data_IF_953266794409
#
_entry.id   IF_953266794409
#
_cell.length_a   1.000
_cell.length_b   1.000
_cell.length_c   1.000
_cell.angle_alpha   90.00
_cell.angle_beta   90.00
_cell.angle_gamma   90.00
#
_symmetry.space_group_name_H-M   'P 1'
#
loop_
_entity.id
_entity.type
_entity.pdbx_description
1 polymer ?
#
# COMPACT_ATOMS: atom_id res chain seq x y z
N UNK A 1 -15.91 -14.63 14.12
CA UNK A 1 -15.61 -14.06 13.04
C UNK A 1 -14.89 -14.76 12.18
N UNK A 2 -14.63 -13.93 10.88
CA UNK A 2 -14.16 -14.77 9.42
C UNK A 2 -12.76 -15.44 9.87
N UNK A 3 -12.07 -14.94 10.88
CA UNK A 3 -10.56 -15.45 11.10
C UNK A 3 -9.55 -14.98 10.51
N UNK A 4 -9.79 -13.81 10.05
CA UNK A 4 -8.56 -13.22 9.21
C UNK A 4 -7.84 -12.41 9.92
N UNK A 5 -6.57 -12.35 10.21
CA UNK A 5 -5.81 -11.91 11.28
C UNK A 5 -4.51 -11.37 10.93
N UNK A 6 -3.71 -10.64 11.20
CA UNK A 6 -2.38 -10.21 10.93
C UNK A 6 -1.40 -11.46 11.64
N UNK A 7 -0.40 -11.76 10.89
CA UNK A 7 0.18 -12.54 10.92
C UNK A 7 1.63 -12.06 11.55
N UNK A 8 1.79 -11.43 13.12
CA UNK A 8 2.98 -10.89 13.41
C UNK A 8 4.23 -11.56 14.05
N UNK A 9 3.78 -12.73 14.15
CA UNK A 9 4.89 -14.16 14.24
C UNK A 9 5.74 -14.32 13.16
N UNK A 10 5.12 -14.13 12.14
CA UNK A 10 6.01 -14.43 10.53
C UNK A 10 5.79 -13.33 9.40
N UNK A 11 6.12 -12.08 10.08
CA UNK A 11 5.33 -11.02 9.52
C UNK A 11 6.07 -11.46 7.74
N UNK A 12 7.25 -11.64 7.99
CA UNK A 12 7.75 -11.72 6.54
C UNK A 12 7.91 -12.75 6.06
N UNK A 13 6.73 -13.24 6.05
CA UNK A 13 6.01 -14.37 4.97
C UNK A 13 5.80 -14.04 3.44
N UNK A 14 5.73 -14.77 3.07
CA UNK A 14 5.40 -13.94 1.06
C UNK A 14 4.27 -14.70 1.44
N UNK A 15 3.57 -15.18 1.68
CA UNK A 15 1.95 -15.89 1.82
C UNK A 15 1.47 -15.01 2.79
N UNK A 16 1.40 -14.11 3.31
CA UNK A 16 1.03 -13.23 3.58
C UNK A 16 1.03 -11.78 3.41
N UNK A 17 1.65 -11.17 2.12
CA UNK A 17 1.75 -10.46 1.06
C UNK A 17 0.64 -10.85 -0.05
N UNK A 18 1.00 -12.55 -0.37
CA UNK A 18 -0.45 -12.99 -1.55
C UNK A 18 -1.14 -12.92 -1.22
N UNK A 19 -2.33 -12.18 -2.22
CA UNK A 19 -3.85 -12.04 -1.76
C UNK A 19 -4.65 -13.90 -1.79
N UNK A 20 -3.61 -14.27 -2.85
CA UNK A 20 -4.58 -15.56 -2.55
C UNK A 20 -3.93 -17.00 -1.45
N UNK A 21 -3.14 -16.71 -1.18
CA UNK A 21 -2.37 -17.45 0.01
C UNK A 21 -3.29 -16.59 1.22
N UNK A 22 -3.51 -15.62 1.15
CA UNK A 22 -4.27 -15.12 2.45
C UNK A 22 -5.74 -15.27 2.41
N UNK A 23 -6.00 -15.49 1.33
CA UNK A 23 -7.70 -15.81 1.36
C UNK A 23 -7.53 -17.47 1.94
N UNK A 24 -6.69 -18.21 1.43
CA UNK A 24 -6.42 -19.97 2.11
C UNK A 24 -6.33 -19.55 3.55
N UNK A 25 -5.00 -18.92 4.39
CA UNK A 25 -4.73 -19.44 5.28
C UNK A 25 -5.38 -17.74 6.39
N UNK A 26 -6.28 -17.14 5.70
CA UNK A 26 -6.73 -15.91 6.70
C UNK A 26 -5.72 -15.51 7.58
N UNK A 27 -4.44 -15.78 7.12
CA UNK A 27 -3.08 -14.51 8.00
C UNK A 27 -2.81 -13.37 6.75
N UNK A 28 -2.17 -12.31 6.87
CA UNK A 28 -1.27 -11.30 6.21
C UNK A 28 -1.00 -10.65 6.61
N UNK A 29 -0.48 -9.30 6.16
CA UNK A 29 0.04 -8.05 6.41
C UNK A 29 -1.11 -7.14 5.87
N UNK A 30 -0.91 -6.03 6.83
CA UNK A 30 -2.01 -4.77 6.87
C UNK A 30 -2.48 -4.52 5.66
N UNK A 31 -1.75 -4.62 4.25
CA UNK A 31 -2.35 -3.99 3.03
C UNK A 31 -2.95 -5.27 2.51
N UNK A 32 -2.17 -6.27 2.82
CA UNK A 32 -3.17 -7.82 2.34
C UNK A 32 -4.58 -7.48 2.78
N UNK A 33 -4.35 -7.57 3.98
CA UNK A 33 -6.02 -7.62 4.71
C UNK A 33 -7.06 -6.27 4.17
N UNK A 34 -6.36 -5.20 4.37
CA UNK A 34 -7.07 -4.31 4.08
C UNK A 34 -7.90 -4.47 2.18
N UNK A 35 -6.77 -4.58 1.60
CA UNK A 35 -7.40 -5.17 -0.12
C UNK A 35 -8.84 -5.96 0.31
N UNK A 36 -8.61 -7.17 1.17
CA UNK A 36 -9.71 -8.37 1.15
C UNK A 36 -10.80 -7.70 1.75
N UNK A 37 -10.66 -6.87 2.78
CA UNK A 37 -12.10 -5.96 3.46
C UNK A 37 -12.76 -5.08 2.17
N UNK A 38 -11.80 -4.23 1.51
CA UNK A 38 -12.35 -3.40 0.27
C UNK A 38 -12.68 -3.76 -0.57
N UNK A 39 -12.57 -5.47 -0.61
CA UNK A 39 -13.44 -6.22 -2.07
C UNK A 39 -13.81 -6.75 -1.50
N UNK A 40 -14.65 -6.99 -0.41
CA UNK A 40 -15.61 -7.77 0.38
C UNK A 40 -16.85 -6.53 0.85
N UNK A 41 -16.13 -5.63 1.31
CA UNK A 41 -17.22 -3.88 1.36
C UNK A 41 -17.79 -4.05 0.26
N UNK A 42 -17.03 -3.52 -1.20
CA UNK A 42 -17.76 -3.22 -2.30
C UNK A 42 -18.83 -4.16 -2.50
N UNK A 43 -18.40 -5.74 -2.75
CA UNK A 43 -19.61 -6.99 -3.10
C UNK A 43 -20.73 -6.66 -2.21
N UNK A 44 -20.56 -6.03 -1.21
CA UNK A 44 -21.52 -6.01 0.06
C UNK A 44 -22.59 -4.12 -0.31
N UNK A 45 -22.39 -3.75 -1.77
CA UNK A 45 -22.88 -2.54 -1.54
C UNK A 45 -22.09 -1.45 -0.70
N UNK A 46 -20.85 -1.90 -0.15
CA UNK A 46 -20.17 -0.31 0.97
C UNK A 46 -19.15 0.14 0.06
N UNK A 47 -19.00 1.25 0.09
CA UNK A 47 -18.31 2.35 -0.43
C UNK A 47 -16.89 1.95 0.49
N UNK A 48 -15.66 2.03 -0.13
CA UNK A 48 -14.23 1.79 0.92
C UNK A 48 -13.23 2.33 0.17
N UNK A 49 -12.40 3.16 1.03
CA UNK A 49 -11.51 3.82 0.45
C UNK A 49 -10.18 2.70 1.04
N UNK A 50 -9.31 2.62 0.41
CA UNK A 50 -7.93 2.60 0.77
C UNK A 50 -7.06 3.72 0.63
N UNK A 51 -6.40 3.82 2.66
CA UNK A 51 -5.54 5.23 2.43
C UNK A 51 -4.44 4.71 2.69
N UNK A 52 -3.47 4.69 1.75
CA UNK A 52 -2.20 4.11 1.32
C UNK A 52 -1.57 5.23 1.42
N UNK A 53 -1.25 6.25 2.08
CA UNK A 53 -0.23 7.38 2.19
C UNK A 53 0.21 6.99 3.55
N UNK A 54 -0.57 6.24 4.44
CA UNK A 54 0.54 6.19 5.78
C UNK A 54 1.72 5.16 5.87
N UNK A 55 3.15 6.03 6.40
CA UNK A 55 4.04 5.04 6.07
C UNK A 55 3.55 3.82 7.00
N UNK A 56 4.17 2.79 6.60
CA UNK A 56 4.29 1.58 7.44
C UNK A 56 2.68 1.09 7.61
N UNK A 57 1.51 1.77 7.47
CA UNK A 57 0.16 1.71 7.72
C UNK A 57 -0.71 1.61 6.62
N UNK A 58 -2.08 1.23 6.50
CA UNK A 58 -2.67 1.26 5.60
C UNK A 58 -4.27 1.50 6.10
N UNK A 59 -4.77 2.49 6.10
CA UNK A 59 -5.82 2.73 6.89
C UNK A 59 -7.29 2.24 5.91
N UNK A 60 -8.29 2.53 6.47
CA UNK A 60 -9.59 1.85 5.26
C UNK A 60 -10.13 3.15 5.60
N UNK A 61 -11.06 4.05 4.80
CA UNK A 61 -12.24 4.50 4.94
C UNK A 61 -13.74 4.48 4.45
N UNK A 62 -14.62 4.07 5.64
CA UNK A 62 -16.19 3.93 4.77
C UNK A 62 -16.46 5.44 5.14
N UNK A 63 -17.37 5.64 4.14
CA UNK A 63 -18.07 7.13 4.13
C UNK A 63 -19.11 6.91 4.98
N UNK A 64 -19.64 7.16 6.18
CA UNK A 64 -21.41 7.34 6.86
C UNK A 64 -21.84 7.87 5.59
N UNK A 65 -23.19 7.37 5.35
CA UNK A 65 -24.15 8.12 4.56
C UNK A 65 -23.93 9.77 4.69
N UNK A 66 -24.73 10.47 3.70
CA UNK A 66 -24.60 11.58 3.32
C UNK A 66 -25.26 12.73 4.42
N UNK A 67 -25.70 12.09 5.32
CA UNK A 67 -26.31 13.55 6.39
C UNK A 67 -24.96 13.88 7.37
N UNK A 68 -24.19 12.65 7.53
CA UNK A 68 -22.80 13.24 7.92
C UNK A 68 -21.76 14.28 7.16
N UNK A 69 -21.80 14.64 6.59
CA UNK A 69 -20.92 15.74 5.35
C UNK A 69 -21.87 16.75 5.47
N UNK A 70 -23.43 16.83 5.73
CA UNK A 70 -23.88 18.23 5.85
C UNK A 70 -23.61 18.99 7.49
N UNK A 71 -22.38 17.97 8.65
CA UNK A 71 -22.37 18.64 9.81
C UNK A 71 -20.97 18.48 10.58
N UNK A 72 -20.40 18.32 8.51
CA UNK A 72 -19.00 19.23 8.96
C UNK A 72 -17.56 17.54 10.01
N UNK A 73 -18.34 16.58 9.91
CA UNK A 73 -17.98 15.22 11.02
C UNK A 73 -17.79 14.15 10.58
N UNK A 74 -17.94 14.08 9.16
CA UNK A 74 -17.47 12.37 8.46
C UNK A 74 -16.35 11.77 8.22
N UNK A 75 -15.55 12.12 9.03
CA UNK A 75 -14.05 11.56 8.41
C UNK A 75 -14.13 10.42 9.92
N UNK A 76 -14.91 9.33 9.44
CA UNK A 76 -14.19 7.92 10.28
C UNK A 76 -13.44 7.26 9.41
N UNK A 77 -12.51 6.89 9.76
CA UNK A 77 -11.21 5.91 8.97
C UNK A 77 -11.01 4.57 10.21
N UNK A 78 -11.47 3.42 9.43
CA UNK A 78 -10.92 2.07 10.35
C UNK A 78 -9.70 1.60 9.65
N UNK A 79 -9.19 1.61 11.77
CA UNK A 79 -7.92 1.19 11.18
C UNK A 79 -7.40 -0.25 10.91
N UNK A 80 -7.08 -0.10 9.92
CA UNK A 80 -6.29 -1.70 10.14
C UNK A 80 -5.07 -2.02 11.44
N UNK A 81 -5.25 -2.16 12.26
CA UNK A 81 -5.08 -2.77 13.32
C UNK A 81 -6.04 -2.40 14.39
N UNK A 82 -6.56 -3.83 14.36
CA UNK A 82 -7.35 -4.49 15.51
C UNK A 82 -9.01 -4.25 14.78
N UNK A 83 -9.41 -3.45 14.00
CA UNK A 83 -10.71 -3.22 13.58
C UNK A 83 -11.37 -2.66 14.14
N UNK A 84 -10.68 -1.55 14.62
CA UNK A 84 -11.54 -0.33 15.77
C UNK A 84 -11.75 0.78 14.77
N UNK A 85 -12.60 1.44 14.48
CA UNK A 85 -13.41 2.80 13.92
C UNK A 85 -12.80 3.74 14.51
N UNK A 86 -12.21 4.65 14.52
CA UNK A 86 -11.61 5.45 14.82
C UNK A 86 -12.08 6.94 14.25
N UNK A 87 -12.54 8.33 15.14
CA UNK A 87 -12.61 9.46 14.72
C UNK A 87 -11.66 10.21 13.76
N UNK A 88 -11.27 11.25 14.26
CA UNK A 88 -10.88 12.54 12.94
C UNK A 88 -8.98 12.35 14.82
N UNK A 89 -10.08 12.67 15.77
CA UNK A 89 -9.34 13.00 16.82
C UNK A 89 -8.32 11.62 16.89
N UNK A 90 -8.94 10.20 17.09
CA UNK A 90 -8.09 9.33 16.89
C UNK A 90 -7.08 9.30 16.00
N UNK A 91 -7.47 9.70 14.56
CA UNK A 91 -6.41 9.21 13.40
C UNK A 91 -5.05 10.30 13.77
N UNK A 92 -5.22 11.64 14.40
CA UNK A 92 -4.43 12.45 14.87
C UNK A 92 -3.95 11.71 15.90
N UNK A 93 -4.04 10.88 16.82
CA UNK A 93 -3.42 10.60 17.81
C UNK A 93 -2.24 9.48 17.90
N UNK A 94 -3.12 8.47 16.66
CA UNK A 94 -2.48 7.40 15.71
C UNK A 94 -1.00 8.26 14.86
N UNK A 95 -1.34 9.09 14.06
CA UNK A 95 -0.27 9.74 13.21
C UNK A 95 1.08 10.40 14.31
N UNK A 96 0.08 10.92 15.86
CA UNK A 96 1.52 11.59 16.35
C UNK A 96 2.26 10.41 16.91
N UNK A 97 1.64 9.31 17.46
CA UNK A 97 2.82 8.11 17.98
C UNK A 97 3.21 7.55 16.93
N UNK A 98 2.86 7.71 15.28
CA UNK A 98 4.12 7.07 14.46
C UNK A 98 5.35 7.72 13.62
N UNK A 99 4.37 9.30 13.36
CA UNK A 99 5.67 10.19 12.89
C UNK A 99 6.30 11.15 14.33
N UNK A 100 6.02 10.56 15.19
CA UNK A 100 6.83 11.13 16.55
C UNK A 100 6.91 12.63 16.21
N UNK A 101 8.11 13.15 17.20
CA UNK A 101 8.13 14.70 17.13
C UNK A 101 8.23 15.47 16.58
N UNK A 102 8.48 14.95 15.03
CA UNK A 102 8.85 15.61 13.96
C UNK A 102 7.55 16.91 13.56
N UNK A 103 6.50 16.79 14.18
CA UNK A 103 4.99 17.52 13.96
C UNK A 103 4.69 17.93 15.42
N UNK A 104 5.72 18.58 16.45
CA UNK A 104 5.32 18.94 17.47
C UNK A 104 4.27 20.02 17.34
N UNK A 105 4.08 20.88 16.14
CA UNK A 105 2.99 21.64 15.88
C UNK A 105 1.75 20.92 15.26
N UNK A 106 0.19 21.41 16.57
CA UNK A 106 -1.04 20.40 16.19
C UNK A 106 -1.56 20.65 14.85
N UNK A 107 -0.83 22.42 13.96
CA UNK A 107 -1.85 22.55 12.65
C UNK A 107 -0.79 21.87 11.13
N UNK A 108 0.88 22.26 11.94
CA UNK A 108 1.41 20.91 10.87
C UNK A 108 0.95 19.50 10.95
N UNK A 109 1.08 19.24 12.26
CA UNK A 109 -0.14 17.29 12.15
C UNK A 109 -1.01 17.41 11.25
N UNK A 110 -1.54 18.08 11.69
CA UNK A 110 -3.58 17.74 10.94
C UNK A 110 -3.08 18.21 9.44
N UNK A 111 -1.85 18.86 8.64
CA UNK A 111 -1.98 19.22 7.71
C UNK A 111 -1.37 18.04 7.12
N UNK A 112 -0.70 17.33 7.95
CA UNK A 112 0.63 16.07 7.47
C UNK A 112 -0.17 14.82 7.04
N UNK A 113 -1.44 14.70 8.17
CA UNK A 113 -2.37 13.57 8.28
C UNK A 113 -3.16 13.58 7.23
N UNK A 114 -4.13 15.12 6.52
CA UNK A 114 -4.70 15.29 5.31
C UNK A 114 -3.82 14.77 4.71
N UNK A 115 -2.74 14.91 4.10
CA UNK A 115 -1.85 14.48 2.77
C UNK A 115 -1.90 12.66 3.31
N UNK A 116 -1.85 12.54 4.17
CA UNK A 116 -1.52 10.72 4.59
C UNK A 116 -2.97 10.01 4.14
N UNK A 117 -4.00 10.50 4.62
CA UNK A 117 -5.75 9.86 4.86
C UNK A 117 -6.07 10.16 2.96
N UNK A 118 -5.41 10.66 2.23
CA UNK A 118 -6.28 10.95 0.89
C UNK A 118 -6.11 9.33 0.29
N UNK A 119 -7.28 9.50 -0.63
CA UNK A 119 -7.58 8.83 -1.46
C UNK A 119 -6.58 8.45 -2.47
N UNK A 120 -5.88 7.35 -2.67
CA UNK A 120 -4.89 7.44 -4.06
C UNK A 120 -5.40 6.40 -5.12
N UNK A 121 -5.01 6.45 -5.76
CA UNK A 121 -5.57 5.63 -7.06
C UNK A 121 -5.04 3.97 -6.57
N UNK A 122 -5.70 3.16 -7.13
CA UNK A 122 -5.42 1.78 -6.76
C UNK A 122 -4.19 0.76 -6.99
N UNK A 123 -3.47 1.86 -7.87
CA UNK A 123 -2.06 1.19 -8.60
C UNK A 123 -1.07 1.79 -7.36
N UNK A 124 -1.23 2.64 -6.65
CA UNK A 124 -0.23 3.32 -5.34
C UNK A 124 -0.44 2.16 -4.32
N UNK A 125 -1.39 1.35 -4.00
CA UNK A 125 -1.91 0.67 -3.30
C UNK A 125 -1.16 -0.62 -3.66
N UNK A 126 -1.14 -1.07 -4.71
CA UNK A 126 -0.71 -1.87 -5.47
C UNK A 126 0.66 -1.79 -5.65
N UNK A 127 1.40 -1.24 -5.95
CA UNK A 127 2.87 -0.65 -5.61
C UNK A 127 3.54 -0.69 -4.40
N UNK A 128 2.70 -0.65 -3.21
CA UNK A 128 3.14 -0.73 -1.70
C UNK A 128 3.33 -2.07 -1.43
N UNK A 129 1.97 -3.18 -1.84
CA UNK A 129 1.89 -4.54 -1.95
C UNK A 129 3.34 -5.14 -2.68
N UNK A 130 3.93 -4.74 -3.63
CA UNK A 130 4.85 -4.95 -4.63
C UNK A 130 6.23 -4.52 -3.98
N UNK A 131 6.02 -3.46 -3.50
CA UNK A 131 7.35 -3.01 -2.28
C UNK A 131 7.43 -3.46 -1.45
N UNK A 132 6.44 -4.15 -0.66
CA UNK A 132 6.80 -5.62 0.40
C UNK A 132 7.39 -6.84 0.09
N UNK A 133 6.45 -7.15 -1.20
CA UNK A 133 7.62 -8.70 -1.67
C UNK A 133 8.60 -8.27 -2.19
N UNK A 134 8.95 -7.41 -2.80
CA UNK A 134 10.62 -6.79 -3.36
C UNK A 134 11.33 -6.73 -1.92
N UNK A 135 10.74 -5.76 -0.78
CA UNK A 135 11.83 -6.54 0.70
C UNK A 135 11.77 -7.94 0.77
N UNK A 136 11.05 -8.40 1.12
CA UNK A 136 10.56 -10.03 1.31
C UNK A 136 11.71 -10.58 0.78
N UNK A 137 11.33 -10.62 -0.89
CA UNK A 137 12.12 -11.50 -1.79
C UNK A 137 13.89 -11.34 -1.66
N UNK A 138 14.09 -9.96 -1.34
CA UNK A 138 15.58 -9.54 -1.52
C UNK A 138 16.08 -9.83 -0.05
N UNK A 139 15.33 -9.58 1.14
CA UNK A 139 15.95 -10.44 2.21
C UNK A 139 15.72 -12.54 2.34
N UNK A 140 15.28 -12.81 1.28
CA UNK A 140 15.43 -14.29 0.50
C UNK A 140 16.62 -13.84 -0.62
N UNK A 141 17.18 -13.43 -0.70
CA UNK A 141 18.06 -13.31 -1.98
C UNK A 141 17.69 -14.09 -3.39
N UNK A 142 16.13 -14.01 -3.22
CA UNK A 142 15.25 -14.49 -4.51
C UNK A 142 15.17 -14.04 -5.65
N UNK A 143 16.38 -13.83 -6.70
CA UNK A 143 16.58 -12.64 -7.41
C UNK A 143 15.47 -12.83 -8.68
N UNK A 144 14.69 -14.39 -8.94
CA UNK A 144 14.29 -14.29 -9.73
C UNK A 144 12.48 -14.15 -9.86
N UNK A 145 11.93 -14.20 -8.29
CA UNK A 145 11.03 -13.78 -7.81
C UNK A 145 11.07 -11.60 -7.62
N UNK A 146 12.05 -11.09 -7.54
CA UNK A 146 12.63 -9.70 -7.44
C UNK A 146 12.41 -8.99 -8.83
N UNK A 147 13.59 -9.94 -9.22
CA UNK A 147 13.03 -9.59 -11.31
C UNK A 147 11.18 -9.59 -11.42
N UNK A 148 10.71 -10.60 -11.44
CA UNK A 148 9.42 -10.17 -11.80
C UNK A 148 8.45 -9.26 -11.10
N UNK A 149 9.33 -9.05 -9.51
CA UNK A 149 8.22 -7.69 -9.16
C UNK A 149 8.68 -6.47 -9.61
N UNK A 150 9.66 -6.36 -9.79
CA UNK A 150 10.36 -4.73 -10.39
C UNK A 150 10.26 -4.95 -12.01
N UNK A 151 9.84 -5.73 -12.81
CA UNK A 151 8.54 -5.36 -14.33
C UNK A 151 7.76 -5.11 -14.12
N UNK A 152 6.93 -5.44 -12.65
CA UNK A 152 5.62 -5.01 -12.82
C UNK A 152 5.59 -4.04 -11.70
N UNK A 153 6.44 -3.42 -11.50
CA UNK A 153 6.61 -2.20 -10.39
C UNK A 153 6.55 -1.19 -11.68
N UNK A 154 7.42 -1.78 -12.84
CA UNK A 154 8.12 -0.51 -14.11
C UNK A 154 6.32 -0.90 -15.12
N UNK A 155 5.85 -1.88 -15.48
CA UNK A 155 5.01 -1.82 -16.46
C UNK A 155 3.82 -0.86 -15.68
N UNK A 156 3.70 -0.49 -14.47
CA UNK A 156 2.58 0.53 -13.39
C UNK A 156 3.23 1.60 -13.73
N UNK A 157 4.33 2.25 -14.48
CA UNK A 157 4.69 3.44 -14.53
C UNK A 157 6.04 3.72 -13.73
N UNK A 158 6.55 3.34 -13.06
CA UNK A 158 7.49 3.81 -11.94
C UNK A 158 8.55 3.58 -13.10
N UNK A 159 9.30 4.57 -13.06
CA UNK A 159 10.67 4.58 -14.39
C UNK A 159 11.33 5.30 -13.68
N UNK A 160 11.35 4.87 -12.41
CA UNK A 160 13.44 5.34 -11.35
C UNK A 160 14.04 4.53 -12.04
N UNK A 161 15.36 5.30 -12.19
CA UNK A 161 16.99 4.98 -12.63
C UNK A 161 16.84 3.63 -11.63
N UNK A 162 16.42 4.07 -9.81
CA UNK A 162 16.89 2.71 -9.25
C UNK A 162 16.81 1.37 -10.09
N UNK A 163 14.66 1.19 -9.97
CA UNK A 163 14.42 -0.16 -10.39
C UNK A 163 14.89 -0.49 -12.17
N UNK A 164 15.66 0.49 -12.79
CA UNK A 164 15.97 -0.05 -13.85
C UNK A 164 16.66 -0.62 -13.97
N UNK A 165 18.01 -0.09 -13.09
CA UNK A 165 19.21 -0.04 -12.84
C UNK A 165 18.94 -1.73 -12.19
N UNK A 166 18.22 -2.19 -11.20
CA UNK A 166 17.98 -3.42 -10.31
C UNK A 166 17.24 -4.46 -11.65
N UNK A 167 16.58 -4.01 -12.42
CA UNK A 167 15.76 -5.20 -13.22
C UNK A 167 17.04 -5.73 -14.40
N UNK A 168 17.84 -4.48 -14.61
CA UNK A 168 18.97 -5.27 -15.90
C UNK A 168 20.08 -5.90 -15.10
N UNK A 169 20.46 -5.59 -13.76
CA UNK A 169 21.57 -6.33 -12.74
C UNK A 169 21.21 -7.73 -12.58
N UNK A 170 19.54 -7.74 -12.16
CA UNK A 170 18.72 -9.02 -12.12
C UNK A 170 18.62 -10.13 -13.43
N UNK A 171 18.24 -8.95 -14.66
CA UNK A 171 18.41 -9.89 -15.96
C UNK A 171 19.35 -10.79 -15.72
N UNK A 172 20.73 -9.66 -16.12
CA UNK A 172 21.60 -10.35 -16.69
C UNK A 172 22.07 -11.42 -15.56
N UNK A 173 22.33 -11.47 -14.05
CA UNK A 173 22.12 -12.77 -13.29
C UNK A 173 21.70 -13.63 -13.77
N UNK A 174 20.24 -13.54 -13.77
CA UNK A 174 19.55 -14.66 -14.30
C UNK A 174 19.63 -15.17 -15.57
N UNK A 175 20.93 -14.92 -16.41
CA UNK A 175 20.72 -15.22 -18.05
C UNK A 175 20.18 -14.83 -18.66
N UNK A 176 19.13 -13.62 -18.38
CA UNK A 176 18.05 -13.24 -19.03
C UNK A 176 18.20 -11.96 -20.54
N UNK A 177 17.95 -12.50 -21.16
CA UNK A 177 17.91 -10.69 -21.98
C UNK A 177 17.21 -9.22 -21.04
N UNK A 178 17.89 -8.03 -20.97
CA UNK A 178 17.60 -7.52 -20.47
C UNK A 178 16.66 -6.82 -21.12
N UNK A 179 15.61 -5.69 -20.15
CA UNK A 179 14.54 -5.01 -21.41
C UNK A 179 15.35 -3.92 -21.99
N UNK A 180 14.79 -3.82 -23.32
CA UNK A 180 15.86 -2.99 -23.94
C UNK A 180 15.37 -0.83 -23.60
N UNK A 181 16.33 -0.54 -23.63
CA UNK A 181 15.97 1.16 -22.90
C UNK A 181 14.83 2.20 -24.16
N UNK A 182 14.09 2.28 -23.67
CA UNK A 182 12.84 3.50 -24.75
C UNK A 182 13.75 4.49 -24.63
N UNK A 183 14.24 4.92 -25.48
CA UNK A 183 15.24 6.03 -25.77
C UNK A 183 14.32 7.38 -25.70
N UNK A 184 14.68 8.04 -24.58
CA UNK A 184 14.10 8.98 -24.32
C UNK A 184 13.34 10.16 -25.47
N UNK A 185 14.35 9.76 -26.15
CA UNK A 185 14.40 10.95 -27.97
C UNK A 185 13.23 10.47 -28.47
N UNK A 186 12.41 9.41 -28.63
CA UNK A 186 11.28 9.27 -29.35
C UNK A 186 10.07 9.97 -28.58
N UNK A 187 9.67 10.78 -27.48
CA UNK A 187 8.45 11.08 -27.04
C UNK A 187 8.80 12.58 -27.48
N UNK A 188 9.37 13.63 -27.86
CA UNK A 188 9.66 14.94 -28.15
C UNK A 188 9.46 15.23 -29.76
N UNK A 189 9.15 13.89 -30.37
CA UNK A 189 9.06 14.17 -31.44
C UNK A 189 7.50 14.07 -32.37
N UNK A 190 6.62 14.16 -31.38
CA UNK A 190 5.32 14.03 -31.69
C UNK A 190 4.48 15.27 -30.64
N UNK A 191 5.12 16.02 -30.69
CA UNK A 191 4.23 17.57 -30.09
C UNK A 191 4.06 18.60 -31.60
#
# INVERSE_FOLDING_TARGET
EFGLVGNATDYYRVENSLLHAVLQSRRGIPISLCIVWAAVARRCGLACHLLAGFPQHVLIRVPVQQEAEAMGHAESADLYDSGQLMDWSDVLQFAARLLGPMLADPERLDEAVRGFVQILPPVNVYMRLLRNLLNIYQKHQDHACMLGVVSQMRSLGDASDGLERLERALALELGREPPQLESVDEMESEQ
#
